data_IF_807560378440
#
_entry.id   IF_807560378440
#
_cell.length_a   1.000
_cell.length_b   1.000
_cell.length_c   1.000
_cell.angle_alpha   90.00
_cell.angle_beta   90.00
_cell.angle_gamma   90.00
#
_symmetry.space_group_name_H-M   'P 1'
#
loop_
_entity.id
_entity.type
_entity.pdbx_description
1 polymer ?
#
# COMPACT_ATOMS: atom_id res chain seq x y z
N UNK A 1 -7.33 -30.52 12.82
CA UNK A 1 -7.06 -29.56 11.38
C UNK A 1 -8.19 -28.36 11.43
N UNK A 2 -9.36 -28.84 10.68
CA UNK A 2 -10.08 -27.83 10.66
C UNK A 2 -10.52 -26.62 11.34
N UNK A 3 -10.08 -26.84 12.60
CA UNK A 3 -10.57 -25.97 13.57
C UNK A 3 -9.73 -25.32 13.52
N UNK A 4 -8.19 -25.64 13.45
CA UNK A 4 -7.19 -24.69 12.87
C UNK A 4 -7.00 -23.49 11.58
N UNK A 5 -7.86 -24.21 10.84
CA UNK A 5 -7.98 -23.65 9.70
C UNK A 5 -9.04 -22.39 9.71
N UNK A 6 -10.47 -23.04 10.13
CA UNK A 6 -11.47 -21.68 10.36
C UNK A 6 -10.49 -20.66 11.03
N UNK A 7 -10.15 -21.02 12.27
CA UNK A 7 -9.55 -19.87 13.16
C UNK A 7 -8.57 -19.06 12.37
N UNK A 8 -7.31 -19.95 11.86
CA UNK A 8 -6.69 -18.55 11.26
C UNK A 8 -7.31 -18.10 9.82
N UNK A 9 -8.00 -18.76 9.30
CA UNK A 9 -8.55 -17.86 7.78
C UNK A 9 -9.16 -16.73 7.47
N UNK A 10 -9.99 -16.70 8.91
CA UNK A 10 -11.21 -15.38 8.92
C UNK A 10 -10.07 -14.38 9.30
N UNK A 11 -9.30 -14.48 10.29
CA UNK A 11 -8.69 -13.47 11.03
C UNK A 11 -7.54 -12.93 9.72
N UNK A 12 -6.36 -13.80 9.31
CA UNK A 12 -5.76 -13.17 8.28
C UNK A 12 -6.40 -12.71 7.55
N UNK A 13 -7.68 -13.20 6.84
CA UNK A 13 -8.14 -12.09 5.59
C UNK A 13 -8.20 -10.89 6.35
N UNK A 14 -8.77 -10.88 7.79
CA UNK A 14 -9.21 -9.71 7.51
C UNK A 14 -8.29 -8.82 8.05
N UNK A 15 -7.34 -8.77 8.50
CA UNK A 15 -5.52 -8.33 8.51
C UNK A 15 -5.31 -7.72 7.60
N UNK A 16 -5.24 -8.66 6.42
CA UNK A 16 -5.06 -8.31 4.84
C UNK A 16 -6.00 -7.58 4.32
N UNK A 17 -7.05 -7.56 4.48
CA UNK A 17 -7.76 -6.96 3.79
C UNK A 17 -8.05 -5.46 4.70
N UNK A 18 -7.25 -4.90 5.87
CA UNK A 18 -6.73 -3.40 6.56
C UNK A 18 -5.88 -3.13 5.71
N UNK A 19 -4.51 -4.14 5.32
CA UNK A 19 -3.41 -3.93 4.71
C UNK A 19 -2.76 -2.84 5.81
N UNK A 20 -2.88 -2.78 7.16
CA UNK A 20 -1.61 -1.90 7.57
C UNK A 20 -0.57 -1.97 7.89
N UNK A 21 0.55 -1.27 8.23
CA UNK A 21 1.56 -1.88 8.42
C UNK A 21 2.33 -2.71 8.79
N UNK A 22 1.66 -2.93 10.09
CA UNK A 22 1.39 -3.84 11.23
C UNK A 22 1.01 -5.21 10.68
N UNK A 23 0.12 -5.42 9.80
CA UNK A 23 -0.89 -6.58 9.60
C UNK A 23 0.19 -7.54 9.67
N UNK A 24 1.14 -8.19 9.17
CA UNK A 24 2.26 -9.12 9.54
C UNK A 24 2.88 -9.52 10.93
N UNK A 25 2.73 -8.59 11.68
CA UNK A 25 2.70 -8.26 12.81
C UNK A 25 1.41 -8.68 14.03
N UNK A 26 0.79 -8.92 13.56
CA UNK A 26 -0.91 -9.09 14.20
C UNK A 26 -1.06 -10.53 13.43
N UNK A 27 -0.34 -11.19 12.29
CA UNK A 27 -0.70 -12.40 11.50
C UNK A 27 0.40 -12.92 12.34
N UNK A 28 1.51 -12.92 12.73
CA UNK A 28 2.35 -13.32 13.36
C UNK A 28 2.19 -13.74 15.38
N UNK A 29 1.46 -12.77 15.91
CA UNK A 29 0.89 -12.92 16.69
C UNK A 29 -0.32 -13.98 17.07
N UNK A 30 -1.04 -13.78 15.75
CA UNK A 30 -2.25 -15.02 16.21
C UNK A 30 -1.41 -16.45 15.41
N UNK A 31 -0.84 -16.49 14.43
CA UNK A 31 -0.22 -17.41 14.19
C UNK A 31 0.39 -18.19 15.30
N UNK A 32 1.48 -17.70 16.01
CA UNK A 32 2.48 -18.15 17.11
C UNK A 32 1.18 -18.40 18.22
N UNK A 33 0.02 -17.97 18.44
CA UNK A 33 -1.24 -18.55 19.64
C UNK A 33 -1.64 -19.84 19.42
N UNK A 34 -2.39 -19.78 17.90
CA UNK A 34 -2.71 -20.72 17.96
C UNK A 34 -2.28 -22.25 17.53
N UNK A 35 -0.95 -21.99 16.70
CA UNK A 35 -0.13 -22.87 16.74
C UNK A 35 0.52 -23.37 17.81
N UNK A 36 1.09 -22.51 19.21
CA UNK A 36 1.11 -23.26 20.55
C UNK A 36 0.33 -23.98 21.18
N UNK A 37 -1.14 -23.36 21.35
CA UNK A 37 -2.27 -23.67 21.94
C UNK A 37 -2.58 -25.12 20.94
N UNK A 38 -2.72 -25.78 19.59
CA UNK A 38 -2.88 -26.42 19.17
C UNK A 38 -1.80 -27.55 19.65
N UNK A 39 -0.89 -27.37 18.98
CA UNK A 39 0.91 -28.00 19.41
C UNK A 39 0.22 -28.38 21.16
N UNK A 40 -0.20 -27.59 22.14
CA UNK A 40 -0.04 -27.86 23.74
C UNK A 40 -1.37 -29.11 23.24
N UNK A 41 -2.74 -28.77 22.94
CA UNK A 41 -3.81 -29.89 23.39
C UNK A 41 -3.55 -30.80 22.49
N UNK A 42 -2.15 -31.01 21.00
CA UNK A 42 -1.94 -32.42 20.88
C UNK A 42 -1.22 -33.18 21.67
N UNK A 43 -0.22 -32.80 22.07
CA UNK A 43 1.01 -32.91 23.30
C UNK A 43 0.05 -33.79 24.30
N UNK A 44 -1.01 -33.13 24.68
CA UNK A 44 -1.67 -33.62 25.72
C UNK A 44 -2.27 -34.91 25.26
N UNK A 45 -3.11 -34.77 23.86
CA UNK A 45 -3.63 -35.78 23.61
C UNK A 45 -2.82 -36.69 23.01
N UNK A 46 -1.79 -37.07 22.74
CA UNK A 46 -0.63 -37.95 22.68
C UNK A 46 0.21 -38.27 23.60
N UNK A 47 -0.10 -37.73 24.58
CA UNK A 47 0.79 -38.24 25.90
C UNK A 47 -0.49 -39.74 26.92
N UNK A 48 -1.59 -39.34 26.09
CA UNK A 48 -2.41 -40.74 26.54
C UNK A 48 -1.75 -41.87 25.27
N UNK A 49 -0.98 -41.80 24.20
CA UNK A 49 -0.52 -42.97 23.55
C UNK A 49 1.01 -42.86 23.64
N UNK A 50 1.70 -44.06 24.16
CA UNK A 50 2.82 -44.10 24.22
C UNK A 50 3.71 -43.99 23.23
N UNK A 51 4.11 -42.74 22.14
CA UNK A 51 4.45 -43.05 20.55
C UNK A 51 5.82 -42.17 21.18
N UNK A 52 6.60 -43.14 20.29
CA UNK A 52 7.96 -42.72 20.05
C UNK A 52 8.04 -40.89 19.98
N UNK A 53 9.11 -40.36 20.49
CA UNK A 53 9.36 -39.52 20.43
C UNK A 53 9.72 -38.62 18.84
N UNK A 54 10.37 -39.34 18.55
CA UNK A 54 11.04 -38.90 16.38
C UNK A 54 9.35 -38.66 16.12
N UNK A 55 8.24 -39.61 16.14
CA UNK A 55 7.23 -39.77 15.84
C UNK A 55 5.90 -38.70 16.24
N UNK A 56 6.31 -38.19 17.63
CA UNK A 56 5.38 -36.92 17.88
C UNK A 56 6.12 -35.89 17.49
N UNK A 57 7.55 -35.50 17.20
CA UNK A 57 8.13 -34.39 16.80
C UNK A 57 8.07 -34.23 15.18
N UNK A 58 7.76 -35.31 14.75
CA UNK A 58 6.97 -34.97 12.79
C UNK A 58 5.51 -34.82 12.49
N UNK A 59 4.77 -35.22 13.58
CA UNK A 59 3.08 -34.62 13.57
C UNK A 59 3.19 -33.56 14.06
N UNK A 60 4.29 -33.01 14.92
CA UNK A 60 4.31 -31.20 15.13
C UNK A 60 4.62 -30.54 14.08
N UNK A 61 5.95 -30.97 13.15
CA UNK A 61 6.23 -30.42 11.80
C UNK A 61 5.23 -30.13 10.98
N UNK A 62 4.48 -31.22 10.50
CA UNK A 62 3.48 -31.57 9.65
C UNK A 62 2.34 -30.28 10.35
N UNK A 63 2.04 -30.33 11.27
CA UNK A 63 0.56 -29.14 11.86
C UNK A 63 1.55 -27.76 11.26
N UNK A 64 2.68 -27.76 11.56
CA UNK A 64 3.27 -25.82 11.88
C UNK A 64 3.47 -25.99 10.14
N UNK A 65 3.26 -26.72 9.67
CA UNK A 65 3.93 -26.55 7.85
C UNK A 65 2.32 -26.78 7.36
N UNK A 66 1.09 -27.19 7.97
CA UNK A 66 -0.09 -26.85 7.37
C UNK A 66 -0.95 -25.93 7.86
N UNK A 67 -0.19 -25.18 8.78
CA UNK A 67 -0.87 -24.03 9.58
C UNK A 67 -0.45 -22.99 8.34
N UNK A 68 0.93 -23.25 7.91
CA UNK A 68 1.79 -22.26 7.05
C UNK A 68 0.83 -21.83 5.53
N UNK A 69 0.84 -23.12 5.06
CA UNK A 69 0.09 -23.70 4.02
C UNK A 69 -0.80 -22.70 3.68
N UNK A 70 -2.15 -23.06 5.22
CA UNK A 70 -2.90 -22.39 5.17
C UNK A 70 -3.01 -20.52 5.16
N UNK A 71 -2.28 -20.03 5.50
CA UNK A 71 -1.52 -18.59 5.64
C UNK A 71 -1.23 -18.32 4.21
N UNK A 72 -0.54 -18.98 3.74
CA UNK A 72 0.24 -18.74 2.61
C UNK A 72 -1.18 -18.47 1.42
N UNK A 73 -1.83 -19.73 2.08
CA UNK A 73 -3.19 -19.85 1.01
C UNK A 73 -3.93 -18.40 0.67
N UNK A 74 -4.74 -18.42 2.24
CA UNK A 74 -5.71 -16.69 1.78
C UNK A 74 -4.29 -15.68 1.89
N UNK A 75 -3.13 -15.42 2.31
CA UNK A 75 -2.86 -14.33 1.63
C UNK A 75 -2.46 -14.29 0.30
N UNK A 76 -2.41 -15.20 -0.85
CA UNK A 76 -2.42 -15.72 -1.98
C UNK A 76 -4.01 -15.42 -2.60
N UNK A 77 -4.61 -15.59 -2.12
CA UNK A 77 -6.20 -15.37 -2.24
C UNK A 77 -6.72 -13.67 -2.43
N UNK A 78 -5.93 -13.03 -0.94
CA UNK A 78 -6.46 -11.65 -1.59
C UNK A 78 -5.20 -11.00 -2.34
N UNK A 79 -3.96 -11.59 -2.31
CA UNK A 79 -2.81 -10.90 -3.08
C UNK A 79 -3.49 -11.20 -4.53
N UNK A 80 -4.29 -11.77 -4.85
CA UNK A 80 -5.23 -12.05 -6.51
C UNK A 80 -6.32 -10.70 -6.62
N UNK A 81 -6.84 -10.32 -5.12
CA UNK A 81 -7.91 -9.28 -5.73
C UNK A 81 -7.32 -7.90 -5.58
N UNK A 82 -5.89 -7.49 -5.28
CA UNK A 82 -4.96 -6.23 -4.95
C UNK A 82 -5.74 -5.45 -5.54
N UNK A 83 -5.88 -5.50 -6.74
CA UNK A 83 -6.13 -4.30 -7.46
C UNK A 83 -7.49 -3.47 -7.22
N UNK A 84 -8.06 -4.40 -6.98
CA UNK A 84 -9.53 -3.96 -6.15
C UNK A 84 -9.78 -3.00 -4.82
N UNK A 85 -9.09 -4.16 -4.21
CA UNK A 85 -8.58 -3.36 -2.52
C UNK A 85 -7.79 -1.91 -3.09
N UNK A 86 -7.07 -1.91 -3.79
CA UNK A 86 -6.21 -0.50 -3.84
C UNK A 86 -6.62 0.62 -4.26
N UNK A 87 -7.97 -0.10 -5.28
CA UNK A 87 -8.83 1.15 -5.45
C UNK A 87 -10.05 1.51 -4.89
N UNK A 88 -10.30 0.17 -3.73
CA UNK A 88 -11.01 0.90 -2.85
C UNK A 88 -10.65 2.22 -1.67
N UNK A 89 -8.76 1.92 -1.05
CA UNK A 89 -8.36 2.50 -0.37
C UNK A 89 -7.87 3.53 -1.27
N UNK A 90 -7.44 3.66 -2.31
CA UNK A 90 -7.27 5.16 -3.44
C UNK A 90 -8.59 5.90 -3.04
N UNK A 91 -10.07 5.38 -3.37
CA UNK A 91 -11.09 6.22 -3.29
C UNK A 91 -11.23 6.50 -2.19
N UNK A 92 -11.63 5.81 -1.25
CA UNK A 92 -11.62 6.45 0.32
C UNK A 92 -10.64 7.81 1.00
N UNK A 93 -9.39 7.62 0.43
CA UNK A 93 -8.39 8.39 0.78
C UNK A 93 -8.44 9.99 -0.02
N UNK A 94 -8.89 9.88 -1.33
CA UNK A 94 -9.74 10.86 -2.34
C UNK A 94 -10.69 11.58 -1.77
N UNK A 95 -11.68 10.68 -1.67
CA UNK A 95 -13.01 10.92 -1.29
C UNK A 95 -13.32 11.50 0.08
N UNK A 96 -12.73 11.32 0.60
CA UNK A 96 -13.29 11.64 2.38
C UNK A 96 -11.80 12.20 3.28
N UNK A 97 -11.85 13.23 4.27
CA UNK A 97 -11.07 13.21 4.80
C UNK A 97 -11.09 12.78 6.10
N UNK A 98 -10.08 13.33 6.89
CA UNK A 98 -9.54 12.41 8.08
C UNK A 98 -10.52 11.83 8.91
N UNK A 99 -11.86 12.64 9.19
CA UNK A 99 -13.25 12.04 9.80
C UNK A 99 -13.38 11.67 9.20
N UNK A 100 -13.28 10.27 7.77
CA UNK A 100 -14.32 9.85 7.01
C UNK A 100 -15.67 10.55 6.74
N UNK A 101 -15.82 11.91 6.43
CA UNK A 101 -16.69 12.83 5.79
C UNK A 101 -16.44 12.98 4.57
N UNK A 102 -17.16 12.90 3.37
CA UNK A 102 -16.99 13.23 1.93
C UNK A 102 -16.61 14.65 1.99
N UNK A 103 -15.49 14.44 1.42
CA UNK A 103 -14.17 16.17 1.18
C UNK A 103 -14.86 16.77 -0.40
N UNK A 104 -15.54 18.05 0.51
CA UNK A 104 -15.42 19.13 -0.86
C UNK A 104 -13.83 19.41 -0.99
N UNK A 105 -14.10 19.81 -2.37
CA UNK A 105 -12.73 20.30 -2.82
C UNK A 105 -12.76 21.79 -2.38
N UNK A 106 -12.24 21.91 -1.50
CA UNK A 106 -11.51 23.63 -1.17
C UNK A 106 -10.64 23.91 -2.60
N UNK A 107 -10.76 25.49 -2.69
CA UNK A 107 -10.11 26.76 -3.41
C UNK A 107 -8.08 26.30 -3.29
N UNK A 108 -8.10 25.98 -1.60
CA UNK A 108 -6.73 25.88 -1.23
C UNK A 108 -5.77 24.46 -0.71
N UNK A 109 -6.82 23.34 -1.10
CA UNK A 109 -6.21 22.07 -1.17
C UNK A 109 -5.14 21.55 -2.26
N UNK A 110 -4.56 21.01 -2.27
CA UNK A 110 -3.07 20.57 -2.54
C UNK A 110 -3.69 19.30 -3.25
N UNK A 111 -4.30 19.13 -3.98
CA UNK A 111 -4.87 18.10 -5.06
C UNK A 111 -3.78 16.64 -5.39
N UNK A 112 -3.11 17.53 -5.40
CA UNK A 112 -1.50 16.44 -5.94
C UNK A 112 -1.04 15.89 -5.08
N UNK A 113 -0.78 16.31 -3.93
CA UNK A 113 -0.60 16.21 -1.96
C UNK A 113 -1.27 15.05 -1.88
N UNK A 114 -2.61 14.91 -1.69
CA UNK A 114 -3.92 14.32 -1.67
C UNK A 114 -3.80 12.48 -2.72
N UNK A 115 -4.09 13.20 -3.74
CA UNK A 115 -3.61 11.97 -5.08
C UNK A 115 -2.34 11.37 -4.60
N UNK A 116 -1.11 12.04 -4.37
CA UNK A 116 0.17 11.31 -3.84
C UNK A 116 0.14 10.60 -2.39
N UNK A 117 -0.84 11.12 -1.67
CA UNK A 117 -0.77 10.35 -0.45
C UNK A 117 -1.85 8.78 -0.87
N UNK A 118 -2.86 9.28 -1.34
CA UNK A 118 -3.95 7.74 -1.81
C UNK A 118 -3.01 6.95 -2.71
N UNK A 119 -2.07 7.41 -3.50
CA UNK A 119 -1.73 6.28 -4.40
C UNK A 119 -0.26 6.14 -3.45
N UNK A 120 0.32 6.41 -2.25
CA UNK A 120 0.95 6.13 -1.27
C UNK A 120 0.31 4.55 -0.27
N UNK A 121 -1.18 5.17 -0.24
CA UNK A 121 -1.82 4.31 0.86
C UNK A 121 -2.24 2.97 0.11
N UNK A 122 -2.67 2.88 -1.15
CA UNK A 122 -2.26 1.83 -2.39
C UNK A 122 -1.54 0.85 -2.68
N UNK A 123 -0.04 1.57 -2.74
CA UNK A 123 1.29 1.18 -2.38
C UNK A 123 1.52 0.39 -1.34
N UNK A 124 1.37 0.99 0.00
CA UNK A 124 1.63 0.14 0.77
C UNK A 124 0.68 -1.18 1.05
N UNK A 125 -0.38 -0.85 0.79
CA UNK A 125 -1.55 -2.58 0.49
C UNK A 125 -0.42 -3.62 -0.02
N UNK A 126 -0.32 -2.51 -1.51
CA UNK A 126 0.89 -3.90 -2.60
C UNK A 126 1.76 -4.15 -1.83
N UNK A 127 2.70 -3.33 -1.06
CA UNK A 127 3.94 -4.01 -0.18
C UNK A 127 3.57 -4.94 0.91
N UNK A 128 2.30 -4.62 1.31
CA UNK A 128 2.04 -5.51 2.04
C UNK A 128 1.36 -6.97 2.10
N UNK A 129 1.00 -7.38 1.09
CA UNK A 129 0.69 -8.43 0.05
C UNK A 129 1.73 -8.83 -1.12
N UNK A 130 2.21 -8.39 -1.25
CA UNK A 130 3.93 -8.86 -1.99
C UNK A 130 5.05 -10.08 -1.55
N UNK A 131 4.34 -10.36 -0.52
CA UNK A 131 5.33 -11.40 0.64
C UNK A 131 5.14 -11.90 1.47
N UNK A 132 5.23 -12.94 2.09
CA UNK A 132 4.84 -13.17 3.23
C UNK A 132 5.81 -12.81 4.24
N UNK A 133 5.29 -12.86 5.43
CA UNK A 133 6.34 -12.05 6.51
C UNK A 133 6.21 -12.46 7.42
N UNK A 134 6.33 -14.41 7.70
CA UNK A 134 6.02 -14.85 9.13
C UNK A 134 7.30 -14.82 10.25
N UNK A 135 8.55 -14.67 9.74
CA UNK A 135 10.04 -15.24 9.91
C UNK A 135 10.42 -13.74 10.67
N UNK A 136 9.63 -12.32 10.50
CA UNK A 136 10.41 -11.11 11.07
C UNK A 136 11.26 -10.90 10.30
N UNK A 137 11.97 -11.39 9.35
CA UNK A 137 13.08 -10.84 8.34
C UNK A 137 12.72 -9.32 7.95
N UNK A 138 13.73 -8.90 8.12
CA UNK A 138 13.39 -7.04 7.63
C UNK A 138 13.68 -7.16 6.36
N UNK A 139 12.40 -6.53 5.57
CA UNK A 139 12.39 -6.87 3.73
C UNK A 139 12.59 -5.48 3.57
N UNK A 140 12.56 -4.73 2.13
CA UNK A 140 12.92 -3.16 1.43
C UNK A 140 11.95 -3.06 0.52
N UNK A 141 11.20 -4.03 0.37
CA UNK A 141 9.90 -4.04 -0.44
C UNK A 141 9.60 -2.78 -0.47
N UNK A 142 8.67 -2.62 0.41
CA UNK A 142 7.58 -1.42 0.65
C UNK A 142 8.51 0.13 0.01
N UNK A 143 9.95 0.41 0.61
CA UNK A 143 10.84 1.42 -0.02
C UNK A 143 11.44 1.20 -1.41
N UNK A 144 11.53 -0.18 -1.93
CA UNK A 144 11.84 0.25 -3.28
C UNK A 144 10.79 0.06 -4.34
N UNK A 145 9.42 -0.66 -3.71
CA UNK A 145 8.03 -0.39 -4.71
C UNK A 145 7.56 1.56 -4.49
N UNK A 146 7.94 2.21 -3.33
CA UNK A 146 7.76 3.44 -3.56
C UNK A 146 8.62 4.64 -4.65
N UNK A 147 9.87 4.06 -4.05
CA UNK A 147 11.07 4.74 -4.91
C UNK A 147 10.64 4.25 -6.68
N UNK A 148 10.49 3.54 -6.51
CA UNK A 148 10.52 2.75 -8.28
C UNK A 148 8.86 3.21 -8.72
N UNK A 149 7.91 3.31 -8.23
CA UNK A 149 6.75 3.08 -8.58
C UNK A 149 6.01 4.70 -8.22
N UNK A 150 5.97 5.15 -7.41
CA UNK A 150 5.44 6.80 -6.86
C UNK A 150 5.94 7.65 -7.30
N UNK A 151 7.20 8.09 -6.79
CA UNK A 151 8.26 9.23 -7.37
C UNK A 151 8.37 9.32 -8.77
N UNK A 152 8.10 7.75 -9.30
CA UNK A 152 8.59 7.89 -11.04
C UNK A 152 10.43 7.69 -11.02
N UNK A 153 11.19 7.43 -9.73
CA UNK A 153 12.33 7.37 -9.55
C UNK A 153 13.64 8.34 -10.22
N UNK A 154 14.51 8.55 -9.77
CA UNK A 154 15.56 9.76 -10.76
C UNK A 154 15.33 9.70 -11.77
N UNK A 155 14.56 9.41 -12.68
CA UNK A 155 15.09 8.94 -14.15
C UNK A 155 14.05 9.60 -14.71
N UNK A 156 13.27 10.66 -14.30
CA UNK A 156 12.87 11.87 -14.98
C UNK A 156 13.78 12.95 -15.03
N UNK A 157 15.03 12.62 -15.14
CA UNK A 157 15.63 13.65 -15.62
C UNK A 157 16.31 13.39 -17.31
N UNK A 158 15.80 14.26 -17.87
CA UNK A 158 15.95 14.59 -19.42
C UNK A 158 17.16 13.72 -20.61
N UNK A 159 16.02 13.13 -20.50
CA UNK A 159 17.18 12.95 -22.60
C UNK A 159 18.88 13.11 -22.09
N UNK A 160 19.48 11.74 -22.15
CA UNK A 160 20.40 11.44 -22.48
C UNK A 160 21.50 10.65 -21.53
N UNK A 161 22.14 9.37 -22.06
CA UNK A 161 22.99 8.02 -21.71
C UNK A 161 22.10 6.97 -21.21
N UNK A 162 22.81 5.65 -21.92
CA UNK A 162 22.70 4.36 -22.17
C UNK A 162 22.73 3.67 -21.16
N UNK A 163 21.71 3.45 -20.43
CA UNK A 163 21.40 2.20 -19.11
C UNK A 163 20.19 1.66 -19.26
N UNK A 164 19.07 1.32 -20.24
CA UNK A 164 18.13 0.75 -20.19
C UNK A 164 17.80 -0.92 -19.88
N UNK A 165 17.69 -0.52 -18.53
CA UNK A 165 17.54 -2.26 -17.54
C UNK A 165 16.62 -1.66 -16.92
N UNK A 166 15.24 -1.81 -16.86
CA UNK A 166 14.00 -1.46 -15.67
C UNK A 166 14.43 -2.51 -14.82
N UNK A 167 14.56 -1.50 -13.42
CA UNK A 167 14.74 -2.15 -11.81
C UNK A 167 13.46 -3.12 -11.84
N UNK A 168 12.05 -3.44 -12.56
CA UNK A 168 11.00 -4.19 -11.89
C UNK A 168 10.98 -5.43 -13.26
N UNK A 169 11.88 -5.56 -14.17
CA UNK A 169 11.63 -5.95 -15.33
C UNK A 169 12.47 -7.68 -14.87
N UNK A 170 12.60 -7.28 -13.57
CA UNK A 170 13.19 -8.57 -13.15
C UNK A 170 12.41 -10.01 -12.43
N UNK A 171 12.81 -10.91 -12.53
CA UNK A 171 11.21 -11.65 -12.02
C UNK A 171 11.99 -12.19 -10.48
N UNK A 172 12.83 -11.56 -10.30
CA UNK A 172 13.52 -11.61 -8.63
C UNK A 172 13.35 -10.35 -7.74
N UNK A 173 12.82 -10.41 -6.64
CA UNK A 173 12.80 -9.02 -5.64
C UNK A 173 14.45 -9.04 -5.33
N UNK A 174 15.18 -10.03 -5.28
CA UNK A 174 16.49 -9.68 -5.23
C UNK A 174 17.30 -8.46 -5.83
N UNK A 175 17.23 -8.72 -7.01
CA UNK A 175 17.63 -8.12 -8.67
C UNK A 175 17.24 -7.11 -8.65
N UNK A 176 15.91 -6.74 -8.45
CA UNK A 176 15.27 -5.19 -8.65
C UNK A 176 15.68 -4.36 -7.05
N UNK A 177 16.11 -5.49 -5.92
CA UNK A 177 16.95 -4.35 -4.74
C UNK A 177 18.30 -4.24 -4.88
N UNK A 178 18.84 -5.10 -6.03
CA UNK A 178 20.15 -5.22 -6.06
C UNK A 178 20.41 -3.39 -7.30
N UNK A 179 19.79 -3.64 -8.47
CA UNK A 179 19.66 -2.59 -9.18
C UNK A 179 19.29 -1.33 -8.56
N UNK A 180 18.12 -1.30 -7.87
CA UNK A 180 17.43 0.10 -7.03
C UNK A 180 18.84 0.44 -5.68
N UNK A 181 20.02 -0.48 -5.15
CA UNK A 181 20.87 -0.02 -4.34
C UNK A 181 22.30 0.26 -5.53
N UNK A 182 22.12 -0.08 -6.13
CA UNK A 182 23.22 0.45 -7.45
C UNK A 182 23.29 1.59 -7.64
N UNK A 183 22.11 1.88 -8.55
CA UNK A 183 21.48 3.37 -8.67
C UNK A 183 21.52 4.16 -7.76
N UNK A 184 21.26 4.44 -6.65
CA UNK A 184 21.16 4.83 -5.15
C UNK A 184 22.44 5.11 -5.01
N UNK A 185 23.73 4.17 -4.99
CA UNK A 185 25.18 3.65 -4.76
C UNK A 185 26.35 4.68 -5.36
N UNK A 186 25.45 4.77 -7.53
CA UNK A 186 25.67 6.08 -7.91
C UNK A 186 25.59 6.84 -7.44
N UNK A 187 24.39 7.23 -7.29
CA UNK A 187 23.98 8.74 -7.06
C UNK A 187 24.38 9.81 -5.38
N UNK A 188 24.84 8.58 -4.64
CA UNK A 188 25.01 9.00 -3.37
C UNK A 188 26.77 9.02 -3.05
N UNK A 189 28.04 8.57 -4.04
CA UNK A 189 29.44 8.39 -4.28
C UNK A 189 29.60 9.94 -3.77
N UNK A 190 29.69 10.09 -2.54
CA UNK A 190 30.48 11.00 -1.88
C UNK A 190 31.07 10.60 -0.78
N UNK A 191 30.42 9.57 0.31
CA UNK A 191 30.56 8.77 1.05
C UNK A 191 30.99 8.02 1.53
N UNK A 192 32.12 7.18 1.44
CA UNK A 192 32.61 5.63 1.71
C UNK A 192 32.34 5.51 3.47
N UNK A 193 31.63 4.54 3.85
CA UNK A 193 32.19 4.04 5.20
C UNK A 193 30.60 3.74 5.82
N UNK A 194 29.81 2.88 5.48
CA UNK A 194 28.81 2.72 6.67
C UNK A 194 27.30 1.90 5.61
N UNK A 195 27.88 0.72 4.48
CA UNK A 195 27.53 -0.39 3.81
C UNK A 195 27.59 -1.87 4.47
N UNK A 196 28.04 -1.80 4.93
CA UNK A 196 28.52 -3.14 5.16
C UNK A 196 27.39 -4.20 6.02
N UNK A 197 26.41 -2.93 6.38
CA UNK A 197 25.19 -3.54 6.99
C UNK A 197 23.79 -3.57 6.05
N UNK A 198 23.86 -3.50 4.31
CA UNK A 198 22.85 -3.32 3.82
C UNK A 198 22.72 -4.56 2.79
N UNK A 199 23.50 -5.99 2.91
CA UNK A 199 23.94 -6.65 2.41
C UNK A 199 22.73 -8.03 2.50
N UNK A 200 21.99 -8.97 1.90
CA UNK A 200 21.16 -9.88 2.19
C UNK A 200 19.53 -9.30 3.12
N UNK A 201 18.71 -8.43 1.89
CA UNK A 201 17.21 -8.80 1.96
C UNK A 201 16.75 -10.07 1.72
N UNK A 202 17.45 -11.63 1.92
CA UNK A 202 16.85 -12.57 0.95
C UNK A 202 15.13 -13.01 1.19
N UNK A 203 14.37 -12.58 0.26
CA UNK A 203 12.91 -12.85 0.66
C UNK A 203 12.97 -14.30 -0.43
N UNK A 204 12.87 -15.04 0.30
CA UNK A 204 12.97 -16.82 -0.36
C UNK A 204 11.50 -16.48 -1.58
N UNK A 205 11.81 -17.32 -2.58
CA UNK A 205 10.51 -17.94 -3.38
C UNK A 205 9.50 -18.05 -2.78
N UNK A 206 9.34 -19.18 -1.92
CA UNK A 206 8.42 -19.89 -1.35
C UNK A 206 7.70 -18.56 -0.95
N UNK A 207 7.80 -17.42 0.00
CA UNK A 207 7.46 -16.68 0.58
C UNK A 207 6.96 -15.17 -0.48
N UNK A 208 7.08 -15.05 -1.88
CA UNK A 208 6.78 -14.10 -2.72
C UNK A 208 5.24 -14.69 -3.02
N UNK A 209 4.14 -14.02 -2.88
CA UNK A 209 3.05 -13.87 -3.54
C UNK A 209 3.15 -13.07 -4.70
N UNK A 210 3.15 -11.58 -5.16
CA UNK A 210 3.62 -11.29 -6.32
C UNK A 210 5.08 -10.54 -6.56
N UNK A 211 5.43 -11.05 -7.69
CA UNK A 211 6.62 -10.90 -8.37
C UNK A 211 6.42 -9.23 -8.73
N UNK A 212 7.55 -8.89 -9.08
CA UNK A 212 7.73 -7.69 -8.93
C UNK A 212 7.24 -7.00 -10.61
N UNK A 213 6.98 -7.88 -11.86
CA UNK A 213 7.06 -7.86 -12.77
C UNK A 213 5.48 -7.42 -12.66
N UNK A 214 4.39 -8.24 -12.17
CA UNK A 214 3.27 -8.33 -11.46
C UNK A 214 2.83 -7.15 -10.98
N UNK A 215 3.79 -6.69 -9.66
CA UNK A 215 3.78 -5.20 -9.24
C UNK A 215 3.47 -4.80 -9.84
N UNK A 216 4.40 -4.19 -11.03
CA UNK A 216 4.32 -3.24 -12.27
C UNK A 216 2.77 -3.28 -12.88
N UNK A 217 2.61 -4.53 -13.79
CA UNK A 217 1.37 -4.30 -14.20
C UNK A 217 0.36 -4.26 -13.44
N UNK A 218 0.15 -4.21 -12.35
CA UNK A 218 -1.39 -4.30 -11.58
C UNK A 218 -0.76 -2.40 -11.09
N UNK A 219 0.46 -2.12 -10.55
CA UNK A 219 0.45 -0.62 -10.49
C UNK A 219 0.02 0.72 -11.75
N UNK A 220 0.55 -0.17 -13.12
CA UNK A 220 -0.14 0.56 -14.55
C UNK A 220 -1.88 0.39 -14.76
N UNK A 221 -2.24 -0.94 -14.70
CA UNK A 221 -3.55 -0.55 -14.82
C UNK A 221 -4.03 0.51 -13.71
N UNK A 222 -3.92 0.12 -12.44
CA UNK A 222 -3.92 1.19 -11.27
C UNK A 222 -3.98 1.94 -11.44
N UNK A 223 -3.09 2.71 -12.10
CA UNK A 223 -3.04 4.38 -12.57
C UNK A 223 -4.15 4.92 -14.05
N UNK A 224 -3.84 3.42 -14.93
CA UNK A 224 -5.00 4.10 -15.64
C UNK A 224 -6.50 4.23 -15.14
N UNK A 225 -6.87 3.14 -14.42
CA UNK A 225 -8.40 3.18 -13.65
C UNK A 225 -8.25 4.33 -12.46
N UNK A 226 -7.76 5.30 -11.91
CA UNK A 226 -7.33 6.21 -11.39
C UNK A 226 -7.43 7.41 -11.93
N UNK A 227 -6.73 7.66 -12.99
CA UNK A 227 -6.73 9.01 -13.80
C UNK A 227 -7.93 9.59 -13.73
N UNK A 228 -9.30 9.53 -14.33
CA UNK A 228 -10.45 9.79 -14.73
C UNK A 228 -10.88 10.27 -13.01
N UNK A 229 -11.01 9.71 -11.94
CA UNK A 229 -11.38 10.84 -10.73
C UNK A 229 -10.31 11.49 -10.82
N UNK A 230 -9.08 11.19 -10.38
CA UNK A 230 -8.40 12.56 -10.51
C UNK A 230 -8.59 13.74 -11.20
N UNK A 231 -8.49 13.31 -12.72
CA UNK A 231 -8.78 14.36 -13.27
C UNK A 231 -10.14 15.22 -12.92
N UNK A 232 -11.78 14.82 -12.65
CA UNK A 232 -12.81 14.88 -12.44
C UNK A 232 -12.16 15.45 -10.59
N UNK A 233 -11.54 15.50 -9.35
CA UNK A 233 -11.11 16.59 -8.43
C UNK A 233 -10.94 17.34 -9.34
N UNK A 234 -9.63 17.54 -10.05
CA UNK A 234 -9.31 19.06 -10.61
C UNK A 234 -10.38 19.52 -10.87
N UNK A 235 -10.91 19.14 -11.90
CA UNK A 235 -11.97 19.76 -12.94
C UNK A 235 -12.99 20.39 -11.45
N UNK A 236 -13.60 19.74 -10.76
CA UNK A 236 -14.27 20.51 -9.55
C UNK A 236 -13.58 21.25 -9.04
N UNK A 237 -12.60 21.13 -8.47
CA UNK A 237 -11.58 22.47 -8.03
C UNK A 237 -11.35 23.66 -8.70
N UNK A 238 -10.79 22.78 -9.99
CA UNK A 238 -10.62 24.31 -10.76
C UNK A 238 -12.02 24.80 -10.96
N UNK A 239 -13.38 24.62 -11.55
CA UNK A 239 -14.55 25.32 -11.54
C UNK A 239 -14.73 25.77 -9.91
N UNK A 240 -14.77 25.33 -8.54
CA UNK A 240 -14.56 26.14 -7.52
C UNK A 240 -13.81 27.36 -7.62
N UNK A 241 -12.54 27.58 -7.74
CA UNK A 241 -11.86 28.75 -7.70
C UNK A 241 -11.99 29.48 -9.05
N UNK A 242 -12.20 29.48 -9.98
CA UNK A 242 -13.15 29.80 -10.83
C UNK A 242 -14.58 30.36 -10.26
N UNK A 243 -15.42 29.80 -9.55
CA UNK A 243 -16.10 31.00 -8.98
C UNK A 243 -15.95 32.05 -8.25
N UNK A 244 -15.12 31.56 -6.94
CA UNK A 244 -14.84 32.41 -5.67
C UNK A 244 -13.48 33.57 -6.81
N UNK A 245 -12.93 33.09 -7.67
CA UNK A 245 -12.32 34.14 -8.72
C UNK A 245 -12.93 35.27 -9.27
N UNK A 246 -13.98 34.53 -9.76
CA UNK A 246 -14.68 35.47 -10.49
C UNK A 246 -15.74 36.62 -9.91
N UNK A 247 -14.72 37.93 -10.22
CA UNK A 247 -15.45 39.08 -9.60
C UNK A 247 -17.09 39.26 -10.44
N UNK A 248 -18.05 39.33 -9.81
CA UNK A 248 -19.18 39.96 -10.33
C UNK A 248 -19.26 40.41 -11.83
N UNK A 249 -19.86 41.00 -12.75
CA UNK A 249 -19.65 41.58 -14.21
C UNK A 249 -19.85 43.48 -13.59
N UNK A 250 -19.03 44.01 -14.58
CA UNK A 250 -18.70 45.33 -14.03
C UNK A 250 -20.40 46.15 -14.38
N UNK A 251 -21.45 45.68 -14.94
CA UNK A 251 -23.13 46.10 -14.93
C UNK A 251 -23.44 45.31 -13.41
N UNK A 252 -23.02 44.53 -13.16
CA UNK A 252 -23.61 43.77 -12.09
C UNK A 252 -23.51 44.53 -10.45
N UNK A 253 -21.64 45.42 -10.15
CA UNK A 253 -21.20 45.61 -9.18
C UNK A 253 -22.09 47.35 -9.42
N UNK A 254 -22.15 47.80 -10.95
CA UNK A 254 -22.74 49.39 -11.41
C UNK A 254 -24.32 49.12 -10.86
N UNK A 255 -24.92 48.37 -11.12
CA UNK A 255 -26.29 48.03 -10.41
C UNK A 255 -26.25 47.69 -9.37
N UNK A 256 -25.58 47.22 -7.91
CA UNK A 256 -25.74 47.11 -6.83
C UNK A 256 -25.38 48.45 -6.28
N UNK A 257 -23.80 49.44 -6.72
CA UNK A 257 -23.69 50.78 -6.45
C UNK A 257 -25.36 51.46 -6.89
N UNK A 258 -25.66 51.95 -7.96
CA UNK A 258 -27.02 52.69 -8.08
C UNK A 258 -28.41 51.85 -7.28
N UNK A 259 -28.49 50.97 -6.86
CA UNK A 259 -29.00 50.25 -6.08
C UNK A 259 -28.97 50.54 -4.41
N UNK A 260 -27.86 50.96 -3.96
CA UNK A 260 -27.37 50.89 -2.46
C UNK A 260 -26.75 52.40 -2.57
N UNK A 261 -27.43 53.37 -3.62
CA UNK A 261 -27.19 54.17 -3.38
C UNK A 261 -28.60 55.70 -3.18
N UNK A 262 -29.31 54.58 -3.47
CA UNK A 262 -30.95 54.80 -4.21
C UNK A 262 -31.73 54.65 -2.32
N UNK A 263 -31.12 54.06 -2.09
CA UNK A 263 -31.91 52.95 -0.06
C UNK A 263 -30.79 54.33 0.85
N UNK A 264 -29.29 54.61 0.73
CA UNK A 264 -29.02 55.69 1.43
C UNK A 264 -29.86 57.07 1.12
N UNK A 265 -30.25 57.20 -0.07
CA UNK A 265 -31.04 58.67 -0.02
C UNK A 265 -31.78 58.46 0.38
N UNK A 266 -32.76 57.56 0.75
CA UNK A 266 -34.11 57.46 1.40
C UNK A 266 -34.08 57.37 3.27
N UNK A 267 -32.99 56.99 3.96
CA UNK A 267 -32.50 57.43 4.95
C UNK A 267 -32.30 58.57 5.52
N UNK A 268 -31.81 59.46 4.36
CA UNK A 268 -31.05 61.03 4.74
C UNK A 268 -32.08 61.95 3.90
N UNK A 269 -33.41 61.89 4.45
CA UNK A 269 -34.68 62.54 4.29
C UNK A 269 -35.53 62.41 5.55
#
# INVERSE_FOLDING_TARGET
>A
QKKLLDALSGPVQSILETGERDSWASIRRLYRRETEHIILTFSDSLSEYELDQTTSVEMVLELREHARCTVVKKAREEAGNILIRMKGRFSTVLSHDKDLMPRTWIANEDIHAITREARLAALRLMSVMAAVRLDDKPDKIDRALMVSLLDGGPLCWKRSIEFTSDPLASTTWQEVLRLILCSLWFTRHGVRNKLEHFMFVQVSPQDTLITPVQCKSIWRQFKAETEYPVAQAILMQEAHRRSNNSLPPAWTILVLAILGFNESMFLLR
#
